data_IF_559785099447
#
_entry.id   IF_559785099447
#
_cell.length_a   1.000
_cell.length_b   1.000
_cell.length_c   1.000
_cell.angle_alpha   90.00
_cell.angle_beta   90.00
_cell.angle_gamma   90.00
#
_symmetry.space_group_name_H-M   'P 1'
#
loop_
_entity.id
_entity.type
_entity.pdbx_description
1 polymer ?
#
# COMPACT_ATOMS: atom_id res chain seq x y z
N UNK A 1 13.76 6.51 6.67
CA UNK A 1 12.24 6.82 5.61
C UNK A 1 12.42 8.00 4.68
N UNK A 2 12.40 7.59 3.82
CA UNK A 2 13.30 8.53 2.82
C UNK A 2 12.53 7.98 1.19
N UNK A 3 11.52 8.00 0.98
CA UNK A 3 10.18 8.09 -0.05
C UNK A 3 9.63 9.29 0.34
N UNK A 4 8.85 9.94 -0.74
CA UNK A 4 7.99 10.64 -0.40
C UNK A 4 6.84 10.25 -0.37
N UNK A 5 5.49 11.01 0.15
CA UNK A 5 4.53 10.68 0.22
C UNK A 5 3.82 9.95 -0.88
N UNK A 6 3.62 8.69 -0.73
CA UNK A 6 3.04 7.90 -2.13
C UNK A 6 2.09 8.15 -2.71
N UNK A 7 1.78 8.74 -3.89
CA UNK A 7 0.57 9.21 -4.38
C UNK A 7 -0.09 8.35 -5.62
N UNK A 8 -1.61 8.11 -5.28
CA UNK A 8 -1.93 7.07 -6.08
C UNK A 8 -3.21 8.18 -6.85
N UNK A 9 -3.72 7.93 -8.61
CA UNK A 9 -5.04 8.34 -8.89
C UNK A 9 -6.03 7.24 -8.98
N UNK A 10 -6.76 7.60 -8.77
CA UNK A 10 -8.61 7.11 -8.51
C UNK A 10 -9.11 7.64 -10.02
N UNK A 11 -9.72 6.33 -10.60
CA UNK A 11 -10.51 7.36 -12.06
C UNK A 11 -12.09 6.59 -11.32
N UNK A 12 -12.86 7.35 -11.42
CA UNK A 12 -14.33 6.66 -11.23
C UNK A 12 -14.73 6.73 -12.28
N UNK A 13 -15.17 8.02 -12.78
CA UNK A 13 -16.13 8.45 -14.02
C UNK A 13 -15.28 9.32 -15.00
N UNK A 14 -15.56 9.72 -16.22
CA UNK A 14 -14.77 10.86 -16.88
C UNK A 14 -14.99 10.86 -18.16
N UNK A 15 -14.96 12.24 -18.55
CA UNK A 15 -15.14 12.90 -19.70
C UNK A 15 -13.82 12.60 -20.74
N UNK A 16 -14.07 12.15 -22.00
CA UNK A 16 -12.75 12.28 -23.07
C UNK A 16 -11.36 12.66 -22.37
N UNK A 17 -11.19 13.47 -21.80
CA UNK A 17 -10.09 14.51 -21.13
C UNK A 17 -9.46 13.74 -20.02
N UNK A 18 -10.13 12.66 -19.27
CA UNK A 18 -9.58 11.70 -18.04
C UNK A 18 -8.69 11.03 -19.05
N UNK A 19 -8.55 10.41 -20.02
CA UNK A 19 -7.30 9.48 -20.56
C UNK A 19 -6.36 10.36 -20.97
N UNK A 20 -6.84 11.51 -21.33
CA UNK A 20 -5.43 12.36 -21.83
C UNK A 20 -4.62 12.68 -19.86
N UNK A 21 -5.39 12.42 -18.98
CA UNK A 21 -4.42 13.03 -17.53
C UNK A 21 -4.07 11.65 -17.32
N UNK A 22 -4.80 10.66 -17.42
CA UNK A 22 -4.26 9.26 -17.22
C UNK A 22 -2.97 8.89 -18.01
N UNK A 23 -2.73 9.60 -19.09
CA UNK A 23 -1.31 9.49 -19.75
C UNK A 23 -0.23 10.30 -19.21
N UNK A 24 -0.75 11.33 -18.89
CA UNK A 24 0.19 12.53 -18.07
C UNK A 24 0.39 11.74 -16.72
N UNK A 25 -0.24 11.49 -15.93
CA UNK A 25 0.02 10.39 -14.62
C UNK A 25 0.72 9.26 -14.65
N UNK A 26 0.88 8.51 -16.13
CA UNK A 26 1.41 7.95 -16.38
C UNK A 26 3.23 8.01 -16.80
N UNK A 27 3.17 9.10 -17.57
CA UNK A 27 4.28 9.70 -18.03
C UNK A 27 5.66 10.32 -17.34
N UNK A 28 4.49 10.73 -16.16
CA UNK A 28 5.18 11.22 -14.93
C UNK A 28 6.81 11.06 -14.33
N UNK A 29 7.30 12.01 -13.86
CA UNK A 29 8.89 10.84 -13.04
C UNK A 29 8.85 11.84 -11.75
N UNK A 30 8.40 10.79 -10.81
CA UNK A 30 8.30 9.34 -10.87
C UNK A 30 6.89 9.12 -11.44
N UNK A 31 6.52 8.32 -11.77
CA UNK A 31 5.50 7.92 -12.71
C UNK A 31 4.19 7.64 -11.44
N UNK A 32 3.27 7.81 -11.33
CA UNK A 32 1.39 8.08 -10.92
C UNK A 32 0.75 7.08 -11.12
N UNK A 33 0.92 5.57 -10.27
CA UNK A 33 0.39 4.81 -10.40
C UNK A 33 -1.52 5.13 -10.69
N UNK A 34 -2.13 4.19 -11.66
CA UNK A 34 -3.77 4.98 -11.38
C UNK A 34 -4.68 3.31 -10.95
N UNK A 35 -5.66 3.78 -10.51
CA UNK A 35 -6.43 2.91 -10.32
C UNK A 35 -7.96 3.02 -10.96
N UNK A 36 -8.49 2.46 -11.65
CA UNK A 36 -9.72 2.55 -12.97
C UNK A 36 -10.72 1.67 -12.04
N UNK A 37 -11.66 2.19 -11.51
CA UNK A 37 -13.57 1.89 -11.04
C UNK A 37 -13.90 1.41 -12.66
N UNK A 38 -13.69 -0.10 -13.12
CA UNK A 38 -14.55 -1.00 -14.04
C UNK A 38 -15.83 -0.82 -13.62
N UNK A 39 -16.96 -0.64 -13.89
CA UNK A 39 -18.53 -0.29 -14.17
C UNK A 39 -18.85 1.02 -13.85
N UNK A 40 -18.27 1.69 -13.44
CA UNK A 40 -19.10 2.85 -12.97
C UNK A 40 -18.93 4.12 -14.08
N UNK A 41 -18.61 3.83 -15.42
CA UNK A 41 -19.10 4.78 -16.80
C UNK A 41 -18.17 5.29 -17.71
N UNK A 42 -18.18 5.56 -18.67
CA UNK A 42 -17.12 6.21 -19.67
C UNK A 42 -16.41 5.61 -19.86
N UNK A 43 -15.17 7.02 -19.67
CA UNK A 43 -14.06 7.13 -19.83
C UNK A 43 -13.45 5.79 -18.87
N UNK A 44 -13.80 5.99 -17.89
CA UNK A 44 -13.32 4.30 -17.03
C UNK A 44 -13.48 3.42 -17.28
N UNK A 45 -14.90 2.84 -17.89
CA UNK A 45 -15.19 1.68 -18.77
C UNK A 45 -14.61 1.56 -19.70
N UNK A 46 -13.71 2.85 -20.61
CA UNK A 46 -13.16 2.32 -21.70
C UNK A 46 -12.19 1.90 -21.20
N UNK A 47 -11.24 2.61 -20.44
CA UNK A 47 -9.81 2.47 -19.83
C UNK A 47 -9.54 0.91 -19.00
N UNK A 48 -10.43 0.53 -18.56
CA UNK A 48 -10.81 -0.77 -18.20
C UNK A 48 -11.25 -2.05 -18.94
N UNK A 49 -11.63 -1.50 -20.56
CA UNK A 49 -11.70 -2.64 -21.65
C UNK A 49 -10.44 -2.89 -22.31
N UNK A 50 -9.78 -1.36 -22.39
CA UNK A 50 -8.72 -1.20 -22.64
C UNK A 50 -7.17 -1.95 -22.29
N UNK A 51 -7.50 -1.88 -20.49
CA UNK A 51 -6.60 -2.91 -20.03
C UNK A 51 -7.15 -4.08 -20.15
N UNK A 52 -8.17 -4.73 -20.19
CA UNK A 52 -8.72 -5.93 -20.49
C UNK A 52 -8.25 -6.58 -21.68
N UNK A 53 -8.14 -5.66 -22.45
CA UNK A 53 -7.88 -6.57 -24.09
C UNK A 53 -6.59 -6.15 -24.79
N UNK A 54 -6.19 -5.04 -24.12
CA UNK A 54 -4.36 -4.83 -24.54
C UNK A 54 -3.61 -6.01 -24.62
N UNK A 55 -3.03 -6.23 -25.57
CA UNK A 55 -1.41 -7.15 -24.96
C UNK A 55 -0.08 -6.49 -24.77
N UNK A 56 0.92 -7.12 -24.51
CA UNK A 56 1.69 -6.22 -24.25
C UNK A 56 2.46 -5.33 -25.13
N UNK A 57 2.87 -4.18 -25.04
CA UNK A 57 3.27 -3.02 -25.80
C UNK A 57 1.84 -2.43 -26.33
N UNK A 58 0.49 -2.62 -25.48
CA UNK A 58 -0.61 -1.90 -25.76
C UNK A 58 -1.27 -1.92 -27.21
N UNK A 59 -1.22 -3.17 -27.95
CA UNK A 59 -1.59 -4.03 -28.99
C UNK A 59 -3.13 -4.17 -28.73
N UNK A 60 -4.22 -4.41 -29.58
CA UNK A 60 -5.29 -4.98 -29.55
C UNK A 60 -5.92 -5.87 -31.25
N UNK A 61 -6.58 -6.80 -30.86
CA UNK A 61 -7.23 -7.33 -32.33
C UNK A 61 -8.23 -6.11 -32.87
N UNK A 62 -7.99 -6.53 -34.05
CA UNK A 62 -8.33 -5.21 -35.10
C UNK A 62 -9.98 -5.28 -35.02
N UNK A 63 -10.54 -6.65 -34.94
CA UNK A 63 -12.51 -6.82 -34.03
C UNK A 63 -12.60 -5.92 -33.34
N UNK A 64 -12.36 -5.87 -31.92
CA UNK A 64 -12.27 -5.38 -30.88
C UNK A 64 -11.60 -4.05 -30.98
N UNK A 65 -10.68 -4.02 -32.27
CA UNK A 65 -10.23 -1.84 -32.16
C UNK A 65 -11.87 -1.55 -32.76
N UNK A 66 -12.41 -2.00 -33.94
CA UNK A 66 -13.46 -1.62 -34.45
C UNK A 66 -14.83 -0.80 -33.53
N UNK A 67 -15.00 -2.12 -32.14
CA UNK A 67 -16.04 -2.48 -31.57
C UNK A 67 -15.44 -1.33 -30.62
N UNK A 68 -14.43 -0.70 -30.15
CA UNK A 68 -13.86 0.25 -28.94
C UNK A 68 -14.23 1.25 -29.65
N UNK A 69 -13.66 1.20 -30.76
CA UNK A 69 -13.89 3.01 -31.97
C UNK A 69 -15.45 3.47 -31.80
N UNK A 70 -16.32 2.26 -32.10
CA UNK A 70 -17.90 2.79 -31.89
C UNK A 70 -18.12 3.37 -30.80
N UNK A 71 -17.72 2.52 -29.73
CA UNK A 71 -18.04 2.82 -27.99
C UNK A 71 -17.79 4.12 -27.85
N UNK A 72 -16.74 4.24 -28.60
CA UNK A 72 -16.02 5.65 -28.38
C UNK A 72 -16.73 6.74 -28.35
N UNK A 73 -17.23 6.57 -29.81
CA UNK A 73 -17.71 7.76 -31.12
C UNK A 73 -19.19 7.66 -29.83
N UNK A 74 -20.06 6.45 -29.55
CA UNK A 74 -21.59 6.69 -29.05
C UNK A 74 -21.00 7.36 -27.55
N UNK A 75 -20.04 6.59 -26.53
CA UNK A 75 -19.81 7.26 -25.20
C UNK A 75 -19.79 8.89 -25.02
N UNK A 76 -19.35 9.20 -25.75
CA UNK A 76 -18.78 10.89 -26.07
C UNK A 76 -19.21 11.75 -27.20
N UNK A 77 -19.97 11.01 -28.15
CA UNK A 77 -20.37 12.10 -28.85
C UNK A 77 -19.61 12.33 -29.87
N UNK A 78 -18.85 11.54 -30.08
CA UNK A 78 -17.46 11.89 -30.92
C UNK A 78 -17.61 11.36 -32.77
N UNK A 79 -16.82 12.51 -33.12
CA UNK A 79 -16.39 11.80 -35.05
C UNK A 79 -15.53 10.85 -35.02
N UNK A 80 -15.64 10.33 -36.39
CA UNK A 80 -14.77 8.80 -36.43
C UNK A 80 -13.47 9.37 -36.05
N UNK A 81 -13.15 10.73 -36.80
CA UNK A 81 -11.60 11.16 -36.31
C UNK A 81 -11.15 11.61 -35.33
N UNK A 82 -11.77 11.74 -34.11
CA UNK A 82 -12.25 12.09 -32.70
C UNK A 82 -11.39 10.88 -31.73
N UNK A 83 -12.34 10.09 -32.46
CA UNK A 83 -12.80 8.85 -32.05
C UNK A 83 -11.06 8.06 -31.76
N UNK A 84 -10.60 7.72 -32.86
CA UNK A 84 -9.11 7.49 -33.41
C UNK A 84 -7.97 8.20 -32.82
N UNK A 85 -8.10 9.47 -32.43
CA UNK A 85 -7.15 10.14 -31.70
C UNK A 85 -7.41 10.02 -30.20
N UNK A 86 -8.25 9.37 -29.96
CA UNK A 86 -8.63 9.14 -28.41
C UNK A 86 -8.39 7.86 -28.32
N UNK A 87 -8.41 6.52 -28.82
CA UNK A 87 -7.91 5.95 -29.07
C UNK A 87 -6.33 5.42 -29.15
N UNK A 88 -5.42 6.39 -29.98
CA UNK A 88 -4.24 6.03 -29.95
C UNK A 88 -3.87 6.59 -28.42
N UNK A 89 -4.82 7.69 -27.96
CA UNK A 89 -4.07 8.28 -26.30
C UNK A 89 -4.58 7.08 -25.39
N UNK A 90 -5.27 6.16 -25.58
CA UNK A 90 -6.12 5.00 -24.81
C UNK A 90 -4.86 3.79 -25.38
N UNK A 91 -3.93 3.66 -26.31
CA UNK A 91 -3.10 2.41 -26.16
C UNK A 91 -2.43 3.19 -25.83
N UNK A 92 -1.26 4.21 -25.74
CA UNK A 92 0.12 4.54 -25.21
C UNK A 92 -0.50 4.74 -23.90
N UNK A 93 -1.76 4.72 -23.40
CA UNK A 93 -1.83 4.36 -21.71
C UNK A 93 -1.47 2.78 -21.53
N UNK A 94 -1.61 2.31 -22.63
CA UNK A 94 -1.65 0.12 -22.32
C UNK A 94 -0.26 0.05 -22.51
N UNK A 95 0.61 1.06 -23.12
CA UNK A 95 2.05 0.76 -23.12
C UNK A 95 2.87 0.82 -21.76
N UNK A 96 2.14 1.18 -20.61
CA UNK A 96 2.62 0.84 -19.62
C UNK A 96 1.64 0.52 -17.83
N UNK A 97 0.61 -0.65 -18.88
CA UNK A 97 -0.46 -1.26 -18.22
C UNK A 97 0.15 -1.74 -16.91
N UNK A 98 1.16 -1.90 -16.18
CA UNK A 98 2.18 -2.10 -15.08
C UNK A 98 1.53 -1.46 -13.93
N UNK A 99 1.06 -0.34 -14.60
CA UNK A 99 1.21 0.62 -13.17
C UNK A 99 -0.71 1.24 -13.24
N UNK A 100 -1.23 0.28 -14.31
CA UNK A 100 -2.53 0.44 -14.03
C UNK A 100 -3.40 -0.55 -13.63
N UNK A 101 -4.38 -0.31 -12.00
CA UNK A 101 -4.77 -1.17 -11.54
C UNK A 101 -6.29 -1.05 -11.68
N UNK A 102 -6.95 -1.96 -12.14
CA UNK A 102 -8.64 -1.92 -12.29
C UNK A 102 -9.20 -2.59 -11.65
N UNK A 103 -10.25 -1.95 -10.50
CA UNK A 103 -11.19 -2.21 -9.56
C UNK A 103 -12.46 -2.40 -10.45
N UNK A 104 -12.83 -3.32 -9.72
CA UNK A 104 -14.36 -3.70 -10.34
C UNK A 104 -15.47 -3.38 -9.43
N UNK A 105 -16.25 -2.18 -9.27
CA UNK A 105 -17.46 -2.13 -8.62
C UNK A 105 -18.43 -3.17 -8.58
N UNK A 106 -19.03 -3.43 -7.54
CA UNK A 106 -20.14 -4.29 -7.54
C UNK A 106 -19.88 -5.73 -7.17
N UNK A 107 -18.43 -6.37 -7.81
CA UNK A 107 -18.54 -7.77 -7.78
C UNK A 107 -18.27 -7.92 -6.40
N UNK A 108 -18.98 -9.23 -5.90
CA UNK A 108 -19.40 -10.45 -4.87
C UNK A 108 -18.13 -10.73 -4.34
N UNK A 109 -17.09 -10.84 -4.97
CA UNK A 109 -15.69 -10.63 -4.42
C UNK A 109 -15.18 -9.62 -3.62
N UNK A 110 -14.79 -9.79 -2.33
CA UNK A 110 -14.31 -8.88 -1.54
C UNK A 110 -12.82 -8.21 -1.48
N UNK A 111 -12.88 -7.38 -3.34
CA UNK A 111 -11.65 -6.80 -2.68
C UNK A 111 -12.31 -5.29 -2.74
N UNK A 112 -11.96 -5.04 -1.08
CA UNK A 112 -12.29 -3.19 -1.27
C UNK A 112 -11.66 -2.43 -2.24
N UNK A 113 -12.14 -1.37 -1.89
CA UNK A 113 -10.87 -0.20 -2.83
C UNK A 113 -9.79 -0.43 -2.25
N UNK A 114 -9.04 -0.30 -1.30
CA UNK A 114 -8.25 -0.27 -0.32
C UNK A 114 -7.44 -0.76 -0.75
N UNK A 115 -7.05 -2.24 -0.96
CA UNK A 115 -6.79 -3.24 -1.91
C UNK A 115 -6.24 -2.93 -2.85
N UNK A 116 -7.35 -2.28 -3.79
CA UNK A 116 -6.70 -1.88 -4.97
C UNK A 116 -5.75 -0.78 -5.37
N UNK A 117 -6.21 -0.05 -4.27
CA UNK A 117 -5.14 1.31 -3.99
C UNK A 117 -3.72 0.90 -3.61
N UNK A 118 -3.80 -0.15 -2.60
CA UNK A 118 -2.17 -0.14 -1.85
C UNK A 118 -1.68 -1.04 -3.04
N UNK A 119 -2.50 -2.20 -3.72
CA UNK A 119 -1.72 -2.83 -5.06
C UNK A 119 -1.51 -2.12 -5.64
N UNK A 120 -1.63 -0.53 -5.98
CA UNK A 120 -1.47 0.12 -7.48
C UNK A 120 0.06 0.76 -6.57
N UNK A 121 0.03 1.02 -5.52
CA UNK A 121 0.65 1.54 -5.02
C UNK A 121 2.59 0.75 -4.92
N UNK A 122 1.62 -0.47 -4.52
CA UNK A 122 3.22 -1.39 -4.40
C UNK A 122 3.99 -1.91 -5.95
N UNK A 123 3.00 -1.61 -6.70
CA UNK A 123 3.46 -2.12 -8.37
C UNK A 123 3.54 -0.94 -8.93
N UNK A 124 3.12 0.52 -8.25
CA UNK A 124 3.84 1.92 -9.35
C UNK A 124 4.95 2.12 -8.62
N UNK A 125 5.75 2.16 -7.25
CA UNK A 125 6.50 2.86 -6.55
C UNK A 125 7.71 1.82 -6.59
N UNK A 126 7.95 1.18 -7.46
CA UNK A 126 9.32 0.21 -7.41
C UNK A 126 9.96 -0.23 -5.95
N UNK A 127 8.90 0.06 -4.76
CA UNK A 127 9.06 0.07 -3.86
C UNK A 127 9.86 -1.49 -3.19
N UNK A 128 10.75 -0.84 -2.48
CA UNK A 128 11.60 -2.67 -1.69
C UNK A 128 10.66 -3.41 -0.50
N UNK A 129 11.26 -4.39 -0.89
CA UNK A 129 10.16 -5.39 0.01
C UNK A 129 10.06 -4.79 1.37
N UNK A 130 11.03 -4.30 2.04
CA UNK A 130 10.90 -3.66 3.17
C UNK A 130 10.23 -2.12 3.22
N UNK A 131 10.33 -0.94 2.48
CA UNK A 131 8.84 -0.24 2.06
C UNK A 131 7.69 -0.42 1.85
N UNK A 132 7.58 -1.85 0.82
CA UNK A 132 6.31 -2.55 0.95
C UNK A 132 6.17 -3.04 2.16
N UNK A 133 6.60 -3.59 2.93
CA UNK A 133 5.51 -3.80 4.13
C UNK A 133 5.56 -3.02 5.25
N UNK A 134 6.50 -2.12 5.05
CA UNK A 134 6.00 -0.96 6.08
C UNK A 134 5.01 -0.32 5.88
N UNK A 135 4.23 0.11 4.43
CA UNK A 135 3.29 0.74 3.87
C UNK A 135 2.04 -0.04 3.71
N UNK A 136 2.12 -1.72 4.19
CA UNK A 136 1.14 -3.00 4.56
C UNK A 136 1.24 -2.71 6.09
N UNK A 137 1.97 -2.49 6.29
CA UNK A 137 1.88 -2.21 7.96
C UNK A 137 1.27 -1.20 8.91
N UNK A 138 1.27 -0.25 8.15
CA UNK A 138 0.77 1.46 7.71
C UNK A 138 -1.08 1.10 7.89
N UNK A 139 -0.82 0.56 7.15
CA UNK A 139 -2.53 0.02 6.59
C UNK A 139 -3.52 -0.84 6.87
N UNK A 140 -2.64 -1.51 8.08
CA UNK A 140 -3.11 -2.66 8.63
C UNK A 140 -4.03 -3.99 7.39
N UNK A 141 -3.03 -3.76 6.44
CA UNK A 141 -3.09 -4.53 5.66
C UNK A 141 -2.40 -5.95 5.20
N UNK A 142 -3.01 -7.04 6.11
CA UNK A 142 -1.53 -8.27 6.57
C UNK A 142 -2.20 -8.95 5.37
N UNK A 143 -3.60 -9.50 4.50
CA UNK A 143 -3.95 -9.98 3.73
C UNK A 143 -2.88 -9.92 2.38
N UNK A 144 -2.64 -8.65 2.19
CA UNK A 144 -1.75 -8.08 0.81
C UNK A 144 -0.70 -8.27 1.60
N UNK A 145 -0.04 -8.02 2.81
CA UNK A 145 1.19 -8.55 2.68
C UNK A 145 1.85 -10.01 2.89
N UNK A 146 0.69 -10.85 2.76
CA UNK A 146 0.78 -12.20 2.51
C UNK A 146 0.54 -12.33 0.99
N UNK A 147 -0.01 -11.99 0.63
CA UNK A 147 -0.24 -12.24 -0.93
C UNK A 147 0.54 -11.34 -1.88
N UNK A 148 1.16 -10.33 -1.76
CA UNK A 148 2.02 -9.98 -2.85
C UNK A 148 3.45 -9.84 -2.17
N UNK A 149 3.55 -9.72 -1.02
CA UNK A 149 5.05 -9.74 -0.34
C UNK A 149 6.22 -10.32 0.23
N UNK A 150 5.33 -11.76 1.02
CA UNK A 150 6.26 -12.72 1.77
C UNK A 150 5.95 -13.71 0.50
N UNK A 151 6.43 -13.12 -0.68
CA UNK A 151 6.21 -14.63 -2.30
C UNK A 151 7.35 -14.86 -2.39
N UNK A 152 7.82 -16.62 -2.51
CA UNK A 152 8.36 -17.19 -3.16
C UNK A 152 9.66 -16.50 -3.38
N UNK A 153 10.90 -16.69 -2.75
CA UNK A 153 12.42 -16.27 -3.58
C UNK A 153 12.63 -14.93 -3.06
N UNK A 154 11.61 -14.18 -2.46
CA UNK A 154 11.81 -13.06 -1.63
C UNK A 154 13.20 -12.94 -0.89
N UNK A 155 14.28 -11.53 -0.90
CA UNK A 155 15.23 -11.70 -0.28
C UNK A 155 14.80 -10.43 0.81
N UNK A 156 15.28 -10.79 1.40
CA UNK A 156 15.15 -9.82 2.94
C UNK A 156 16.66 -9.51 3.73
N UNK A 157 16.34 -7.88 3.19
CA UNK A 157 17.61 -7.40 4.15
C UNK A 157 17.82 -7.60 5.80
N UNK A 158 19.12 -8.05 5.71
CA UNK A 158 19.61 -8.08 7.54
C UNK A 158 18.92 -7.63 8.93
N UNK A 159 18.11 -7.91 9.01
CA UNK A 159 17.00 -6.57 10.31
C UNK A 159 16.15 -6.26 9.69
N UNK A 160 15.86 -6.01 8.68
CA UNK A 160 14.14 -5.75 8.00
C UNK A 160 13.14 -6.27 9.16
N UNK A 161 13.09 -7.89 8.71
CA UNK A 161 12.13 -7.99 9.50
C UNK A 161 11.94 -8.41 10.61
N UNK A 162 12.96 -7.96 11.56
CA UNK A 162 13.04 -7.42 13.10
C UNK A 162 12.67 -5.81 12.94
N UNK A 163 12.84 -5.20 12.46
CA UNK A 163 12.17 -3.39 12.29
C UNK A 163 10.66 -3.89 12.25
N UNK A 164 10.08 -4.28 11.00
CA UNK A 164 9.06 -4.88 10.73
C UNK A 164 8.23 -5.27 12.17
N UNK A 165 8.75 -6.17 13.05
CA UNK A 165 8.23 -6.91 14.05
C UNK A 165 8.14 -5.81 15.39
N UNK A 166 9.30 -4.86 15.22
CA UNK A 166 8.89 -3.47 16.41
C UNK A 166 7.99 -2.88 16.24
N UNK A 167 8.02 -2.56 14.73
CA UNK A 167 6.65 -1.73 14.13
C UNK A 167 5.39 -2.20 14.47
N UNK A 168 5.01 -3.37 14.13
CA UNK A 168 4.00 -4.16 13.89
C UNK A 168 3.84 -4.14 15.73
N UNK A 169 4.14 -4.40 17.10
CA UNK A 169 4.05 -4.20 18.09
C UNK A 169 3.90 -3.04 18.63
N UNK A 170 4.43 -1.82 18.23
CA UNK A 170 4.43 -0.46 18.43
C UNK A 170 2.51 -0.03 18.05
N UNK A 171 2.80 -0.72 17.09
CA UNK A 171 1.40 0.02 15.98
C UNK A 171 0.25 -1.39 16.37
N UNK A 172 0.00 -2.24 17.57
CA UNK A 172 -0.66 -3.24 18.02
C UNK A 172 -1.09 -4.11 16.58
N UNK A 173 -0.29 -4.48 15.62
CA UNK A 173 -0.95 -5.46 14.65
C UNK A 173 -0.50 -6.51 15.03
N UNK A 174 -1.44 -7.40 15.45
CA UNK A 174 -1.60 -8.63 15.99
C UNK A 174 -1.48 -9.80 15.04
N UNK A 175 -2.02 -9.42 13.33
CA UNK A 175 -1.68 -10.64 12.41
C UNK A 175 -0.35 -10.32 11.86
N UNK A 176 0.15 -9.46 11.90
CA UNK A 176 0.89 -8.93 11.64
C UNK A 176 2.06 -9.42 12.43
N UNK A 177 2.38 -9.56 13.74
CA UNK A 177 3.30 -10.42 14.61
C UNK A 177 2.76 -11.96 14.35
N UNK A 178 1.69 -12.39 14.23
CA UNK A 178 1.75 -13.41 13.77
C UNK A 178 2.41 -13.62 12.21
N UNK A 179 1.97 -13.29 10.88
CA UNK A 179 2.70 -13.45 9.99
C UNK A 179 4.42 -13.19 9.58
N UNK A 180 5.08 -12.20 10.67
CA UNK A 180 6.26 -11.72 10.71
C UNK A 180 6.97 -13.49 11.70
N UNK A 181 6.11 -13.97 12.65
CA UNK A 181 6.77 -15.30 13.03
C UNK A 181 7.26 -16.48 12.15
N UNK A 182 5.69 -16.36 11.58
CA UNK A 182 5.32 -17.68 10.23
C UNK A 182 6.49 -17.48 9.49
N UNK A 183 7.26 -16.45 9.03
CA UNK A 183 7.90 -15.76 7.98
C UNK A 183 9.25 -15.67 8.45
N UNK A 184 9.67 -16.33 9.79
CA UNK A 184 11.47 -16.49 10.55
C UNK A 184 11.47 -15.75 10.78
N UNK A 185 11.18 -14.96 11.76
CA UNK A 185 11.24 -13.93 13.29
C UNK A 185 11.35 -14.83 14.03
N UNK A 186 12.40 -14.73 15.01
CA UNK A 186 12.30 -15.82 16.13
C UNK A 186 12.05 -14.83 17.10
N UNK A 187 10.90 -14.78 18.05
CA UNK A 187 10.68 -13.87 19.39
C UNK A 187 12.05 -13.69 20.52
N UNK A 188 12.83 -15.24 20.72
CA UNK A 188 14.36 -15.31 21.40
C UNK A 188 15.08 -14.97 20.78
N UNK A 189 15.11 -14.57 19.09
CA UNK A 189 16.43 -13.47 18.56
C UNK A 189 15.88 -12.06 18.96
N UNK A 190 14.99 -12.03 18.37
CA UNK A 190 14.24 -10.74 18.27
C UNK A 190 14.57 -9.78 20.05
N UNK A 191 13.90 -10.27 20.64
CA UNK A 191 14.11 -9.60 21.98
C UNK A 191 15.10 -9.47 22.76
N UNK A 192 15.79 -8.07 22.35
CA UNK A 192 16.63 -7.93 23.55
C UNK A 192 16.49 -7.07 24.45
N UNK A 193 17.62 -6.55 25.47
CA UNK A 193 17.44 -5.41 26.32
C UNK A 193 17.19 -4.62 25.62
N UNK A 194 17.93 -4.23 24.36
CA UNK A 194 17.67 -2.62 23.94
C UNK A 194 16.36 -2.38 23.41
N UNK A 195 15.72 -3.52 22.62
CA UNK A 195 14.41 -3.62 22.09
C UNK A 195 13.45 -3.26 23.01
N UNK A 196 13.62 -4.36 23.59
CA UNK A 196 12.89 -4.46 25.17
C UNK A 196 12.49 -3.14 25.82
N UNK A 197 13.67 -2.30 26.04
CA UNK A 197 13.46 -1.08 26.78
C UNK A 197 12.77 0.12 25.78
N UNK A 198 13.17 -0.26 24.57
CA UNK A 198 12.47 1.02 23.26
C UNK A 198 11.15 0.81 23.09
N UNK A 199 10.63 -0.81 23.69
CA UNK A 199 9.22 -0.91 23.38
C UNK A 199 8.81 -0.62 24.62
N UNK A 200 8.90 -0.55 25.95
CA UNK A 200 8.33 0.11 26.89
C UNK A 200 8.12 1.71 27.31
N UNK A 201 9.24 2.16 26.43
CA UNK A 201 9.44 3.82 25.99
C UNK A 201 8.62 4.22 24.95
N UNK A 202 7.92 3.20 24.16
CA UNK A 202 7.21 4.24 23.01
C UNK A 202 6.14 5.02 23.61
N UNK A 203 6.19 6.09 22.76
CA UNK A 203 4.83 6.96 22.77
C UNK A 203 3.79 6.73 22.29
N UNK A 204 3.55 5.49 21.19
CA UNK A 204 2.60 5.13 20.26
C UNK A 204 1.86 4.25 21.03
N UNK A 205 0.42 3.86 21.51
CA UNK A 205 -0.31 3.22 21.95
C UNK A 205 -1.08 4.08 22.91
N UNK A 206 -1.97 3.12 23.93
CA UNK A 206 -2.47 3.95 24.79
C UNK A 206 -1.72 4.66 25.88
N UNK A 207 -2.39 5.69 26.53
CA UNK A 207 -1.93 6.42 27.50
C UNK A 207 -1.15 5.14 28.72
N UNK A 208 0.05 5.49 28.93
CA UNK A 208 0.36 4.42 30.15
C UNK A 208 0.91 5.34 31.34
N UNK A 209 0.53 4.29 32.74
CA UNK A 209 0.96 5.14 33.73
C UNK A 209 1.97 4.58 34.09
N UNK A 210 3.30 3.96 33.04
CA UNK A 210 4.50 3.40 33.55
C UNK A 210 4.75 4.05 34.22
N UNK A 211 5.36 5.33 33.61
CA UNK A 211 5.94 6.80 34.21
C UNK A 211 5.57 6.96 35.81
N UNK A 212 4.48 7.13 35.86
CA UNK A 212 3.95 7.24 37.33
C UNK A 212 4.41 6.18 38.05
N UNK A 213 4.52 5.33 37.78
CA UNK A 213 4.54 3.93 38.56
C UNK A 213 6.08 4.22 39.17
N UNK A 214 6.69 3.95 38.09
CA UNK A 214 8.39 4.03 37.79
C UNK A 214 8.81 5.15 38.86
N UNK A 215 8.30 6.55 38.76
CA UNK A 215 8.12 7.69 40.20
C UNK A 215 7.91 7.27 41.60
N UNK A 216 6.86 6.34 41.78
CA UNK A 216 6.22 5.94 42.64
C UNK A 216 7.52 4.74 43.93
N UNK A 217 7.95 4.37 42.76
CA UNK A 217 8.63 3.07 43.45
C UNK A 217 10.00 3.53 43.68
N UNK A 218 10.26 4.61 42.79
CA UNK A 218 11.98 5.15 42.60
C UNK A 218 12.10 6.20 43.57
N UNK A 219 11.12 6.92 44.76
CA UNK A 219 10.57 7.87 45.63
C UNK A 219 11.63 9.06 45.16
N UNK A 220 11.29 9.76 43.73
CA UNK A 220 12.23 10.38 43.68
C UNK A 220 11.91 11.13 42.26
N UNK A 221 11.91 12.56 42.19
CA UNK A 221 11.69 13.14 40.99
C UNK A 221 12.32 13.02 39.46
N UNK A 222 11.54 12.08 38.54
CA UNK A 222 12.23 11.76 37.71
C UNK A 222 12.25 13.22 36.62
N UNK A 223 13.45 13.27 35.86
CA UNK A 223 13.26 13.97 35.06
C UNK A 223 12.54 14.25 33.59
N UNK A 224 11.84 14.94 32.79
CA UNK A 224 10.50 14.92 31.93
C UNK A 224 11.27 13.82 30.52
N UNK A 225 12.35 13.80 30.43
CA UNK A 225 12.60 12.50 29.03
C UNK A 225 13.96 11.63 29.93
N UNK A 226 13.08 11.09 31.25
CA UNK A 226 13.74 9.99 32.00
C UNK A 226 13.15 8.76 30.62
N UNK A 227 14.34 8.22 30.49
CA UNK A 227 14.08 6.60 30.19
C UNK A 227 13.91 5.32 30.79
N UNK A 228 13.15 5.04 30.70
CA UNK A 228 12.55 3.54 31.80
C UNK A 228 13.41 2.24 31.11
N UNK A 229 14.55 1.73 31.97
CA UNK A 229 15.13 0.73 32.16
C UNK A 229 14.18 -0.87 32.58
N UNK A 230 14.95 -1.47 31.80
CA UNK A 230 14.37 -3.04 32.37
C UNK A 230 14.34 -2.81 34.37
N UNK A 231 15.23 -2.69 34.71
CA UNK A 231 15.15 -2.18 36.16
C UNK A 231 14.27 -1.37 36.91
N UNK A 232 13.82 -0.85 36.19
CA UNK A 232 12.58 0.20 37.02
C UNK A 232 11.84 -0.51 36.53
N UNK A 233 11.46 -1.22 35.55
CA UNK A 233 10.36 -2.10 35.25
C UNK A 233 10.04 -3.54 36.35
N UNK A 234 11.78 -3.84 36.66
CA UNK A 234 11.16 -5.18 37.67
C UNK A 234 10.64 -4.74 39.10
N UNK A 235 11.34 -3.45 39.05
CA UNK A 235 10.70 -2.92 40.44
C UNK A 235 8.89 -2.82 40.86
N UNK A 236 9.16 -2.38 39.65
CA UNK A 236 6.95 -1.31 39.30
C UNK A 236 6.28 -2.99 39.23
N UNK A 237 7.37 -4.83 39.00
CA UNK A 237 6.76 -5.45 38.93
C UNK A 237 6.54 -6.22 40.09
N UNK A 238 7.78 -5.80 40.96
CA UNK A 238 7.35 -6.47 42.12
C UNK A 238 6.50 -5.58 43.53
N UNK A 239 6.54 -4.38 42.81
CA UNK A 239 5.57 -3.56 43.72
C UNK A 239 4.34 -3.81 43.31
N UNK A 240 3.62 -4.47 42.16
CA UNK A 240 2.80 -4.67 41.90
C UNK A 240 2.09 -6.06 42.20
N UNK A 241 3.24 -7.31 42.34
CA UNK A 241 2.82 -9.13 42.48
C UNK A 241 2.25 -8.90 44.50
#
# INVERSE_FOLDING_TARGET
>A
IGQGVPVVALIVEGGPNVISIVLEYLRDTPPVPVVICDGSGRASDILAFGHKYSEDGGLINESLRDQLLVTIQKTFTYTRTQAQHLFIILMECMKKKELITVFRMGSEGHQDIDLAILTALLKGANASAPDQLSLALAWNRVDIARSQIFIYGQQWPVGSLEQAMLDALVLDRVDFVKLLIENGVSMHRFLTISRLEELYNTRHGPSNTLYHLVRDVKKGNLPPDYRISLIDIGLVIEYLM
#
